data_IF_165372066511
#
_entry.id   IF_165372066511
#
_cell.length_a   1.000
_cell.length_b   1.000
_cell.length_c   1.000
_cell.angle_alpha   90.00
_cell.angle_beta   90.00
_cell.angle_gamma   90.00
#
_symmetry.space_group_name_H-M   'P 1'
#
loop_
_entity.id
_entity.type
_entity.pdbx_description
1 polymer ?
#
# COMPACT_ATOMS: atom_id res chain seq x y z
N UNK A 1 -14.51 -24.89 -24.07
CA UNK A 1 -13.81 -23.74 -22.98
C UNK A 1 -12.57 -22.91 -23.88
N UNK A 2 -12.35 -22.24 -24.08
CA UNK A 2 -10.96 -21.92 -24.46
C UNK A 2 -10.09 -22.68 -23.64
N UNK A 3 -8.73 -23.13 -24.76
CA UNK A 3 -7.56 -23.96 -24.06
C UNK A 3 -6.76 -22.91 -23.44
N UNK A 4 -6.09 -23.36 -22.43
CA UNK A 4 -4.95 -22.69 -21.52
C UNK A 4 -4.22 -21.59 -22.63
N UNK A 5 -3.44 -21.91 -24.04
CA UNK A 5 -2.75 -21.37 -24.87
C UNK A 5 -3.83 -19.87 -25.09
N UNK A 6 -5.17 -20.20 -25.75
CA UNK A 6 -6.03 -19.62 -25.89
C UNK A 6 -5.92 -18.46 -24.91
N UNK A 7 -6.35 -18.63 -23.52
CA UNK A 7 -6.05 -17.69 -22.59
C UNK A 7 -5.10 -17.04 -22.60
N UNK A 8 -4.12 -17.96 -22.56
CA UNK A 8 -2.74 -17.01 -22.86
C UNK A 8 -2.46 -16.00 -23.70
N UNK A 9 -3.05 -16.76 -24.72
CA UNK A 9 -2.66 -15.45 -25.78
C UNK A 9 -4.31 -14.22 -25.76
N UNK A 10 -4.94 -14.28 -24.76
CA UNK A 10 -5.83 -13.22 -25.15
C UNK A 10 -5.43 -12.88 -24.12
N UNK A 11 -4.86 -12.91 -23.09
CA UNK A 11 -4.43 -12.17 -21.59
C UNK A 11 -3.27 -11.23 -22.35
N UNK A 12 -2.45 -11.69 -23.03
CA UNK A 12 -1.40 -10.80 -23.52
C UNK A 12 -1.23 -9.98 -24.58
N UNK A 13 -3.10 -10.05 -25.48
CA UNK A 13 -2.79 -9.00 -26.09
C UNK A 13 -3.89 -7.74 -25.72
N UNK A 14 -4.60 -8.32 -24.19
CA UNK A 14 -4.88 -6.97 -23.43
C UNK A 14 -3.73 -6.39 -22.77
N UNK A 15 -3.25 -7.33 -22.41
CA UNK A 15 -1.69 -6.56 -21.75
C UNK A 15 -1.08 -5.40 -22.74
N UNK A 16 -0.99 -6.07 -23.80
CA UNK A 16 -0.21 -5.04 -25.14
C UNK A 16 -1.19 -4.00 -25.64
N UNK A 17 -2.42 -4.38 -25.87
CA UNK A 17 -3.21 -3.17 -25.73
C UNK A 17 -3.13 -1.83 -24.46
N UNK A 18 -3.36 -2.44 -23.24
CA UNK A 18 -3.26 -1.51 -22.29
C UNK A 18 -1.76 -0.80 -22.28
N UNK A 19 -0.52 -1.12 -23.04
CA UNK A 19 0.71 -0.95 -22.75
C UNK A 19 0.48 0.10 -23.87
N UNK A 20 -0.20 0.07 -25.50
CA UNK A 20 -0.21 1.14 -26.13
C UNK A 20 -0.68 2.27 -25.50
N UNK A 21 -2.20 1.95 -24.75
CA UNK A 21 -3.00 3.08 -24.11
C UNK A 21 -2.28 3.76 -23.41
N UNK A 22 -1.29 3.15 -22.07
CA UNK A 22 -0.70 3.92 -21.07
C UNK A 22 0.44 4.81 -21.57
N UNK A 23 1.17 3.88 -23.30
CA UNK A 23 2.51 5.05 -23.63
C UNK A 23 1.88 6.23 -24.03
N UNK A 24 0.79 5.98 -24.90
CA UNK A 24 0.41 7.18 -25.43
C UNK A 24 -0.59 8.22 -24.60
N UNK A 25 -1.18 7.56 -23.66
CA UNK A 25 -1.50 8.56 -22.35
C UNK A 25 -0.55 9.80 -21.84
N UNK A 26 0.53 9.13 -21.73
CA UNK A 26 1.88 9.47 -20.58
C UNK A 26 2.67 10.57 -21.79
N UNK A 27 2.70 10.23 -23.35
CA UNK A 27 3.72 10.51 -24.52
C UNK A 27 2.84 11.54 -25.17
N UNK A 28 1.66 11.65 -25.60
CA UNK A 28 0.66 12.59 -26.12
C UNK A 28 0.88 13.67 -25.13
N UNK A 29 0.92 15.29 -26.53
CA UNK A 29 1.01 16.61 -25.68
C UNK A 29 0.01 17.00 -24.85
N UNK A 30 -1.27 16.58 -25.37
CA UNK A 30 -2.63 16.61 -24.32
C UNK A 30 -2.73 16.01 -23.17
N UNK A 31 -2.02 14.73 -22.77
CA UNK A 31 -2.54 13.91 -22.05
C UNK A 31 -0.93 13.43 -20.76
N UNK A 32 -0.03 14.11 -21.60
CA UNK A 32 1.15 13.55 -20.58
C UNK A 32 1.47 14.53 -19.60
N UNK A 33 2.20 14.48 -18.69
CA UNK A 33 3.03 15.26 -17.56
C UNK A 33 4.23 16.30 -18.24
N UNK A 34 4.66 17.16 -17.46
CA UNK A 34 5.62 17.55 -18.07
C UNK A 34 6.70 17.27 -18.18
N UNK A 35 7.18 16.26 -16.69
CA UNK A 35 7.82 15.58 -16.74
C UNK A 35 8.29 14.42 -18.27
N UNK A 36 7.33 14.10 -19.05
CA UNK A 36 7.56 12.48 -19.75
C UNK A 36 7.66 13.02 -21.59
N UNK A 37 7.17 14.45 -21.36
CA UNK A 37 6.97 15.21 -22.74
C UNK A 37 8.61 15.79 -22.56
N UNK A 38 8.97 16.10 -21.71
CA UNK A 38 10.45 16.71 -21.76
C UNK A 38 11.46 15.56 -22.04
N UNK A 39 10.90 14.30 -21.55
CA UNK A 39 12.17 13.06 -21.17
C UNK A 39 11.60 12.42 -22.68
N UNK A 40 10.29 12.79 -23.14
CA UNK A 40 10.32 11.78 -24.52
C UNK A 40 11.76 12.79 -25.77
N UNK A 41 11.61 13.78 -25.99
CA UNK A 41 12.42 14.66 -26.96
C UNK A 41 14.45 13.94 -26.45
N UNK A 42 14.18 13.72 -25.62
CA UNK A 42 15.71 12.79 -25.06
C UNK A 42 15.86 11.15 -25.43
N UNK A 43 15.42 10.73 -26.42
CA UNK A 43 14.94 9.43 -26.19
C UNK A 43 15.44 9.24 -27.77
N UNK A 44 15.89 8.08 -28.13
CA UNK A 44 16.57 7.95 -29.67
C UNK A 44 15.52 6.90 -30.02
N UNK A 45 14.56 6.58 -29.54
CA UNK A 45 13.22 6.33 -30.54
C UNK A 45 11.72 7.15 -29.74
N UNK A 46 10.85 6.87 -30.88
CA UNK A 46 9.63 7.69 -30.75
C UNK A 46 8.68 6.54 -29.75
N UNK A 47 8.56 6.71 -28.68
CA UNK A 47 7.59 6.01 -27.55
C UNK A 47 6.31 5.86 -28.21
N UNK A 48 5.45 6.65 -29.21
CA UNK A 48 4.14 7.28 -29.47
C UNK A 48 4.04 5.78 -30.84
N UNK A 49 4.94 5.68 -31.51
CA UNK A 49 5.05 4.68 -32.79
C UNK A 49 5.78 3.36 -32.72
N UNK A 50 6.56 3.55 -31.95
CA UNK A 50 7.88 2.22 -31.29
C UNK A 50 7.71 1.69 -30.51
N UNK A 51 6.53 1.76 -29.48
CA UNK A 51 5.98 0.55 -28.59
C UNK A 51 4.81 0.29 -28.61
N UNK A 52 4.61 -0.89 -29.23
CA UNK A 52 3.85 -1.66 -29.97
C UNK A 52 3.01 -2.70 -28.99
N UNK A 53 3.98 -3.52 -28.10
CA UNK A 53 3.94 -4.28 -26.99
C UNK A 53 3.96 -4.25 -25.46
N UNK A 54 4.07 -4.91 -24.39
CA UNK A 54 4.24 -5.20 -23.34
C UNK A 54 6.19 -5.26 -23.16
N UNK A 55 6.36 -5.85 -24.16
CA UNK A 55 8.01 -6.34 -24.73
C UNK A 55 8.97 -5.02 -25.05
N UNK A 56 8.09 -4.19 -25.71
CA UNK A 56 9.03 -2.77 -26.27
C UNK A 56 9.17 -2.16 -25.04
N UNK A 57 8.66 -2.27 -24.06
CA UNK A 57 8.76 -1.30 -22.81
C UNK A 57 10.36 -1.27 -22.33
N UNK A 58 11.11 -2.17 -22.90
CA UNK A 58 12.46 -2.79 -22.50
C UNK A 58 13.44 -1.87 -23.52
N UNK A 59 12.69 -0.87 -24.13
CA UNK A 59 13.55 0.72 -25.13
C UNK A 59 14.21 1.38 -24.26
N UNK A 60 12.99 1.92 -23.30
CA UNK A 60 13.04 2.74 -22.02
C UNK A 60 14.08 2.48 -21.13
N UNK A 61 15.15 3.51 -20.99
CA UNK A 61 16.19 3.25 -20.05
C UNK A 61 15.60 3.02 -18.55
N UNK A 62 16.53 2.66 -17.75
CA UNK A 62 16.24 2.51 -16.06
C UNK A 62 15.10 3.94 -15.84
N UNK A 63 14.54 3.48 -14.53
CA UNK A 63 14.00 4.33 -13.81
C UNK A 63 14.74 5.12 -13.18
N UNK A 64 15.47 6.84 -13.40
CA UNK A 64 16.16 6.87 -12.15
C UNK A 64 15.76 7.22 -10.94
N UNK A 65 16.04 6.83 -9.61
CA UNK A 65 15.08 6.99 -8.34
C UNK A 65 15.20 8.37 -8.10
N UNK A 66 16.18 8.66 -8.25
CA UNK A 66 16.95 10.38 -7.81
C UNK A 66 15.96 11.15 -8.50
N UNK A 67 15.29 11.06 -9.62
CA UNK A 67 14.68 12.22 -10.06
C UNK A 67 12.95 12.26 -9.71
N UNK A 68 12.70 11.46 -8.20
CA UNK A 68 12.09 11.55 -7.12
C UNK A 68 11.71 12.37 -6.18
N UNK A 69 13.34 13.34 -5.91
CA UNK A 69 14.03 14.05 -5.26
C UNK A 69 13.61 15.54 -5.61
N UNK A 70 12.81 16.16 -4.61
CA UNK A 70 13.12 17.47 -5.10
C UNK A 70 12.44 18.29 -6.51
N UNK A 71 12.72 18.91 -6.43
CA UNK A 71 11.74 20.38 -7.80
C UNK A 71 9.78 20.43 -7.58
N UNK A 72 9.76 21.13 -8.55
CA UNK A 72 8.33 21.13 -8.32
C UNK A 72 7.65 19.64 -9.11
N UNK A 73 6.79 19.44 -8.06
CA UNK A 73 5.72 18.53 -7.90
C UNK A 73 4.97 18.51 -9.33
N UNK A 74 4.29 19.72 -9.36
CA UNK A 74 3.41 19.42 -10.56
C UNK A 74 3.83 19.06 -12.24
N UNK A 75 5.43 18.92 -12.27
CA UNK A 75 5.81 18.46 -13.52
C UNK A 75 5.44 16.88 -13.97
N UNK A 76 5.10 16.55 -12.82
CA UNK A 76 4.48 14.79 -12.79
C UNK A 76 3.28 14.79 -13.06
N UNK A 77 2.15 15.89 -12.16
CA UNK A 77 0.99 15.43 -13.24
C UNK A 77 0.75 15.87 -14.37
N UNK A 78 -0.24 14.45 -15.02
CA UNK A 78 -0.66 14.83 -16.24
C UNK A 78 -1.91 15.80 -16.55
N UNK A 79 -1.40 16.14 -17.65
CA UNK A 79 -1.90 17.65 -18.53
C UNK A 79 -3.39 17.93 -17.95
N UNK A 80 -4.43 16.64 -18.16
CA UNK A 80 -6.46 16.20 -18.10
C UNK A 80 -6.02 16.42 -16.34
N UNK A 81 -5.53 16.44 -15.31
CA UNK A 81 -5.65 16.10 -14.26
C UNK A 81 -5.12 17.76 -13.26
N UNK A 82 -4.35 18.68 -14.05
CA UNK A 82 -3.73 19.77 -13.59
C UNK A 82 -4.83 20.22 -12.63
N UNK A 83 -5.61 20.33 -13.05
CA UNK A 83 -7.00 20.97 -11.83
C UNK A 83 -8.16 20.05 -10.24
N UNK A 84 -7.11 18.76 -10.97
CA UNK A 84 -7.85 17.77 -9.26
C UNK A 84 -6.62 18.39 -7.88
N UNK A 85 -7.24 17.84 -7.12
CA UNK A 85 -6.89 17.48 -6.30
C UNK A 85 -5.77 16.49 -6.08
N UNK A 86 -3.99 17.07 -5.96
CA UNK A 86 -2.85 16.57 -6.09
C UNK A 86 -2.44 16.33 -4.54
N UNK A 87 -2.00 14.85 -4.00
CA UNK A 87 -1.96 14.44 -3.05
C UNK A 87 0.17 14.01 -3.12
N UNK A 88 1.12 14.31 -2.16
CA UNK A 88 2.19 13.82 -2.45
C UNK A 88 2.17 12.59 -1.41
N UNK A 89 3.10 11.48 -2.07
CA UNK A 89 3.24 10.51 -0.67
C UNK A 89 5.14 10.33 -0.63
N UNK A 90 5.28 10.04 0.14
CA UNK A 90 6.91 10.01 0.58
C UNK A 90 7.30 8.66 1.11
N UNK A 91 8.43 8.38 0.36
CA UNK A 91 9.24 7.38 1.67
C UNK A 91 9.94 7.56 2.04
N UNK A 92 10.47 6.52 3.00
CA UNK A 92 10.99 6.98 4.57
C UNK A 92 11.72 7.72 4.74
N UNK A 93 12.51 8.65 3.68
CA UNK A 93 13.82 9.65 3.83
C UNK A 93 14.76 9.67 4.92
N UNK A 94 15.68 7.89 5.52
CA UNK A 94 16.56 8.12 6.16
C UNK A 94 17.81 8.68 5.90
N UNK A 95 17.74 9.34 4.28
CA UNK A 95 19.76 9.54 4.14
C UNK A 95 19.31 11.02 3.10
N UNK A 96 18.54 11.73 3.08
CA UNK A 96 18.16 13.25 2.77
C UNK A 96 17.04 13.51 2.12
N UNK A 97 16.53 13.90 1.00
CA UNK A 97 15.55 14.76 0.32
C UNK A 97 14.42 13.71 0.33
N UNK A 98 13.24 13.25 1.15
CA UNK A 98 12.28 11.59 0.60
C UNK A 98 11.91 11.90 -0.94
N UNK A 99 12.36 10.76 -1.22
CA UNK A 99 11.17 10.37 -2.63
C UNK A 99 9.91 10.55 -2.56
N UNK A 100 9.13 11.60 -3.42
CA UNK A 100 8.06 12.49 -3.22
C UNK A 100 7.49 11.53 -4.61
N UNK A 101 6.18 10.88 -4.59
CA UNK A 101 5.24 10.02 -5.50
C UNK A 101 3.96 11.37 -5.51
N UNK A 102 3.45 11.90 -6.38
CA UNK A 102 2.64 12.57 -6.83
C UNK A 102 1.16 11.68 -7.13
N UNK A 103 0.25 11.94 -6.34
CA UNK A 103 -0.93 11.36 -6.62
C UNK A 103 -2.04 12.00 -6.85
N UNK A 104 -3.16 11.60 -7.19
CA UNK A 104 -4.38 11.93 -7.85
C UNK A 104 -5.65 11.28 -7.19
N UNK A 105 -5.71 10.20 -8.32
CA UNK A 105 -7.22 9.36 -7.79
C UNK A 105 -7.01 8.07 -7.48
N UNK A 106 -5.30 7.74 -7.96
CA UNK A 106 -5.11 6.42 -7.86
C UNK A 106 -4.50 5.11 -6.59
N UNK A 107 -4.54 6.12 -5.78
CA UNK A 107 -4.30 5.78 -4.29
C UNK A 107 -5.49 5.23 -3.70
N UNK A 108 -7.21 6.02 -4.21
CA UNK A 108 -8.45 5.05 -3.95
C UNK A 108 -8.66 4.53 -5.12
N UNK A 109 -8.64 4.34 -6.44
CA UNK A 109 -8.59 3.32 -7.44
C UNK A 109 -8.56 2.14 -7.01
N UNK A 110 -6.67 2.08 -6.68
CA UNK A 110 -6.13 0.67 -6.40
C UNK A 110 -7.14 -0.20 -5.10
N UNK A 111 -7.05 0.67 -4.05
CA UNK A 111 -7.97 -0.13 -3.21
C UNK A 111 -9.21 -0.35 -3.05
N UNK A 112 -10.20 0.69 -3.88
CA UNK A 112 -11.24 -0.10 -4.52
C UNK A 112 -11.48 -1.45 -5.34
N UNK A 113 -10.36 -1.65 -5.78
CA UNK A 113 -9.76 -2.94 -7.07
C UNK A 113 -9.54 -3.85 -5.77
N UNK A 114 -8.50 -3.25 -4.76
CA UNK A 114 -8.10 -4.43 -3.44
C UNK A 114 -9.28 -4.80 -2.25
N UNK A 115 -10.34 -3.99 -2.68
CA UNK A 115 -11.58 -4.30 -1.77
C UNK A 115 -12.57 -5.86 -2.25
N UNK A 116 -12.27 -6.03 -3.70
CA UNK A 116 -12.86 -6.84 -4.26
C UNK A 116 -12.27 -8.49 -4.14
N UNK A 117 -11.31 -8.36 -3.62
CA UNK A 117 -10.67 -9.45 -3.26
C UNK A 117 -10.64 -9.68 -1.50
N UNK A 118 -11.29 -8.90 -1.13
CA UNK A 118 -11.45 -9.40 0.33
C UNK A 118 -12.79 -10.09 0.46
N UNK A 119 -12.49 -11.02 1.39
CA UNK A 119 -13.88 -12.08 1.61
C UNK A 119 -14.64 -11.08 2.50
N UNK A 120 -16.01 -11.47 2.25
CA UNK A 120 -17.05 -10.56 3.36
C UNK A 120 -17.45 -11.05 4.07
N UNK A 121 -16.90 -12.17 4.70
CA UNK A 121 -17.35 -12.64 6.07
C UNK A 121 -15.86 -12.33 6.88
N UNK A 122 -14.58 -11.87 6.32
CA UNK A 122 -13.39 -11.58 7.30
C UNK A 122 -13.50 -10.22 7.44
N UNK A 123 -14.13 -9.50 6.25
CA UNK A 123 -14.36 -8.24 5.86
C UNK A 123 -15.66 -7.58 5.37
N UNK A 124 -16.74 -7.79 6.75
CA UNK A 124 -18.05 -7.97 6.32
C UNK A 124 -18.26 -5.82 5.97
N UNK A 125 -19.03 -5.63 5.08
CA UNK A 125 -19.35 -4.41 4.33
C UNK A 125 -19.82 -3.21 5.55
N UNK A 126 -19.52 -2.31 5.99
CA UNK A 126 -19.78 -1.44 7.28
C UNK A 126 -19.17 -1.59 8.39
N UNK A 127 -17.88 -2.73 8.78
CA UNK A 127 -17.22 -2.84 9.89
C UNK A 127 -16.26 -1.56 9.45
N UNK A 128 -16.24 -1.27 10.73
CA UNK A 128 -15.18 -0.19 11.80
C UNK A 128 -13.91 -0.41 11.38
N UNK A 129 -12.53 -0.06 10.71
CA UNK A 129 -11.59 -0.23 10.67
C UNK A 129 -10.23 0.25 11.81
N UNK A 130 -9.18 -0.26 12.04
CA UNK A 130 -8.26 0.31 13.20
C UNK A 130 -7.27 0.21 11.28
N UNK A 131 -6.24 1.94 11.78
CA UNK A 131 -5.39 1.88 10.99
C UNK A 131 -3.87 2.03 11.90
N UNK A 132 -3.52 0.78 11.86
CA UNK A 132 -2.41 0.77 13.19
C UNK A 132 -0.86 0.78 12.13
N UNK A 133 -0.49 1.60 11.85
CA UNK A 133 0.81 2.42 10.51
C UNK A 133 0.94 3.39 10.44
N UNK A 134 2.11 3.74 9.63
CA UNK A 134 2.25 5.21 9.40
C UNK A 134 1.23 6.22 9.06
N UNK A 135 1.32 6.97 10.12
CA UNK A 135 0.56 8.10 9.28
C UNK A 135 0.92 8.98 8.89
N UNK A 136 0.75 10.69 8.48
CA UNK A 136 1.57 11.78 7.72
C UNK A 136 1.57 11.57 6.30
N UNK A 137 2.60 11.59 5.94
CA UNK A 137 3.30 11.63 4.17
C UNK A 137 2.99 10.35 4.00
N UNK A 138 2.74 9.18 4.29
CA UNK A 138 2.55 8.08 4.06
C UNK A 138 0.95 7.61 3.43
N UNK A 139 1.37 6.83 1.94
CA UNK A 139 0.37 6.35 1.43
C UNK A 139 -0.90 5.62 1.94
N UNK A 140 -0.76 4.85 3.21
CA UNK A 140 -1.17 4.06 4.06
C UNK A 140 -2.71 4.35 4.86
N UNK A 141 -2.04 5.98 5.27
CA UNK A 141 -3.37 6.65 6.04
C UNK A 141 -3.96 7.04 4.80
N UNK A 142 -4.22 7.24 4.14
CA UNK A 142 -5.63 7.67 3.18
C UNK A 142 -5.76 6.76 2.57
N UNK A 143 -5.21 5.95 1.58
CA UNK A 143 -5.57 4.54 1.33
C UNK A 143 -6.00 3.97 2.05
N UNK A 144 -6.04 3.51 3.56
CA UNK A 144 -7.16 2.42 4.41
C UNK A 144 -8.08 3.77 4.75
N UNK A 145 -7.86 4.57 5.66
CA UNK A 145 -8.96 4.91 5.15
C UNK A 145 -10.12 5.14 4.39
N UNK A 146 -9.74 5.66 3.05
CA UNK A 146 -10.55 5.17 1.59
C UNK A 146 -11.28 3.84 1.78
N UNK A 147 -10.50 2.44 2.10
CA UNK A 147 -11.10 1.49 1.79
C UNK A 147 -12.06 1.61 2.74
N UNK A 148 -11.53 1.50 4.28
CA UNK A 148 -12.92 1.34 5.03
C UNK A 148 -14.46 2.75 4.73
N UNK A 149 -13.94 3.47 4.09
CA UNK A 149 -15.59 4.20 4.22
C UNK A 149 -16.16 3.48 2.43
N UNK A 150 -14.97 3.19 1.25
CA UNK A 150 -15.53 2.52 0.21
C UNK A 150 -16.23 1.14 0.49
N UNK A 151 -16.36 0.71 1.51
CA UNK A 151 -16.89 -0.39 2.23
C UNK A 151 -17.68 -0.13 3.11
N UNK A 152 -18.00 1.45 3.73
CA UNK A 152 -19.31 1.67 4.59
C UNK A 152 -19.19 1.79 5.79
N UNK A 153 -17.81 1.82 6.12
CA UNK A 153 -17.44 1.77 7.42
C UNK A 153 -15.90 3.12 8.16
N UNK A 154 -16.32 3.21 9.02
CA UNK A 154 -15.19 4.16 9.79
C UNK A 154 -14.10 3.66 10.23
N UNK A 155 -12.73 4.53 9.37
CA UNK A 155 -11.30 4.26 10.10
C UNK A 155 -11.01 5.30 10.88
N UNK A 156 -10.05 4.31 12.79
CA UNK A 156 -9.83 4.67 13.46
C UNK A 156 -8.08 4.60 12.97
N UNK A 157 -7.35 5.48 13.62
CA UNK A 157 -6.11 5.77 13.45
C UNK A 157 -5.50 6.15 14.74
N UNK A 158 -3.53 5.68 14.37
CA UNK A 158 -3.19 5.74 15.70
C UNK A 158 -2.00 6.85 14.86
N UNK A 159 -1.12 7.70 15.92
CA UNK A 159 -0.05 8.71 15.49
C UNK A 159 1.56 7.28 15.31
N UNK A 160 1.62 7.64 14.20
CA UNK A 160 3.46 7.03 14.10
C UNK A 160 4.26 7.14 13.33
N UNK A 161 4.90 7.86 13.68
CA UNK A 161 6.27 8.02 12.82
C UNK A 161 7.07 7.47 12.87
N UNK A 162 7.01 6.29 11.67
CA UNK A 162 8.22 5.33 11.62
C UNK A 162 9.44 6.25 11.28
N UNK A 163 9.71 7.14 10.92
CA UNK A 163 10.99 8.05 10.70
C UNK A 163 11.98 8.33 12.09
N UNK A 164 11.05 8.38 13.10
CA UNK A 164 11.77 8.70 14.21
C UNK A 164 12.08 7.09 14.90
N UNK A 165 11.49 6.14 14.75
CA UNK A 165 12.15 4.73 14.67
C UNK A 165 13.11 4.49 14.15
N UNK A 166 13.29 4.45 12.96
CA UNK A 166 14.51 3.88 12.25
C UNK A 166 15.87 5.02 12.77
N UNK A 167 15.78 6.57 13.25
CA UNK A 167 16.55 7.61 14.05
C UNK A 167 17.01 6.68 14.89
N UNK A 168 16.19 6.12 15.55
CA UNK A 168 16.54 5.91 17.35
C UNK A 168 17.46 3.96 16.95
N UNK A 169 16.86 3.19 15.75
CA UNK A 169 17.47 2.29 15.59
C UNK A 169 19.07 2.37 15.05
N UNK A 170 19.01 3.49 14.10
CA UNK A 170 20.54 3.69 13.77
C UNK A 170 21.66 4.23 14.83
N UNK A 171 21.20 5.18 15.83
CA UNK A 171 21.80 5.01 17.13
C UNK A 171 22.22 4.33 18.29
N UNK A 172 21.04 2.95 18.02
CA UNK A 172 21.64 1.79 18.99
C UNK A 172 20.58 1.93 20.11
N UNK A 173 19.26 2.67 20.00
CA UNK A 173 18.24 2.94 21.31
C UNK A 173 17.34 2.10 20.83
N UNK A 174 17.81 0.69 21.25
CA UNK A 174 16.63 -0.31 21.03
C UNK A 174 15.71 -0.24 21.72
N UNK A 175 16.15 0.26 23.50
CA UNK A 175 14.88 0.31 24.04
C UNK A 175 13.78 1.24 23.96
N UNK A 176 14.57 2.67 23.06
CA UNK A 176 13.59 3.96 23.13
C UNK A 176 12.63 3.26 21.95
N UNK A 177 13.10 2.69 21.39
CA UNK A 177 12.11 2.23 19.62
C UNK A 177 11.09 1.27 20.08
N UNK A 178 11.41 0.59 21.49
CA UNK A 178 10.36 -0.64 21.65
C UNK A 178 9.25 0.26 22.95
N UNK A 179 9.89 0.57 23.46
CA UNK A 179 9.16 2.21 24.29
C UNK A 179 8.11 2.78 23.05
N UNK A 180 8.59 3.37 22.16
CA UNK A 180 7.51 3.82 20.97
C UNK A 180 7.03 2.92 20.72
N UNK A 181 6.86 1.16 20.33
CA UNK A 181 6.00 0.66 19.52
C UNK A 181 5.20 0.62 21.00
N UNK A 182 5.45 0.21 21.57
CA UNK A 182 4.60 -0.15 23.09
C UNK A 182 3.70 1.06 23.32
N UNK A 183 3.82 2.49 23.19
CA UNK A 183 3.08 3.65 22.58
C UNK A 183 1.92 3.35 21.53
N UNK A 184 2.44 3.13 20.29
CA UNK A 184 1.49 3.10 19.37
C UNK A 184 0.51 1.45 19.62
N UNK A 185 0.32 0.76 20.30
CA UNK A 185 0.08 -0.12 20.70
C UNK A 185 -0.88 -0.03 21.81
N UNK A 186 -0.72 1.07 22.83
CA UNK A 186 -1.40 1.47 23.92
C UNK A 186 -2.65 2.65 22.98
N UNK A 187 -2.37 3.25 22.24
CA UNK A 187 -2.71 3.84 21.56
C UNK A 187 -3.94 2.72 20.84
N UNK A 188 -3.46 2.06 19.97
CA UNK A 188 -4.75 1.13 19.41
C UNK A 188 -5.79 0.40 20.27
N UNK A 189 -5.15 -0.19 21.74
CA UNK A 189 -6.05 -0.52 22.77
C UNK A 189 -7.13 0.76 23.30
N UNK A 190 -6.98 1.75 23.49
CA UNK A 190 -7.41 2.97 23.84
C UNK A 190 -8.74 2.50 22.57
N UNK A 191 -8.38 2.62 21.35
CA UNK A 191 -9.46 2.52 20.55
C UNK A 191 -10.49 1.33 20.24
N UNK A 192 -9.72 0.80 20.71
CA UNK A 192 -10.48 -1.03 20.83
C UNK A 192 -11.26 -1.00 21.91
N UNK A 193 -10.72 -0.79 23.10
CA UNK A 193 -11.73 -0.62 24.09
C UNK A 193 -13.03 0.38 24.33
N UNK A 194 -12.82 1.16 23.21
CA UNK A 194 -14.07 2.53 23.36
C UNK A 194 -14.88 1.99 22.54
N UNK A 195 -15.43 0.58 22.96
CA UNK A 195 -16.54 0.00 22.00
C UNK A 195 -17.08 1.04 20.60
N UNK A 196 -15.91 0.90 19.48
CA UNK A 196 -16.66 0.90 18.23
C UNK A 196 -16.69 -0.03 17.70
N UNK A 197 -17.04 -0.88 17.75
CA UNK A 197 -17.31 -2.41 17.12
C UNK A 197 -16.24 -2.60 15.92
N UNK A 198 -14.90 -2.32 16.27
CA UNK A 198 -13.89 -2.27 15.00
C UNK A 198 -13.82 -4.25 14.51
N UNK A 199 -13.58 -4.06 13.55
CA UNK A 199 -13.90 -5.79 13.36
C UNK A 199 -12.67 -5.62 11.89
N UNK A 200 -11.88 -4.70 11.70
CA UNK A 200 -11.22 -4.92 10.90
C UNK A 200 -9.82 -4.10 11.06
N UNK A 201 -8.17 -4.53 10.46
CA UNK A 201 -7.48 -3.93 10.75
C UNK A 201 -6.37 -3.54 10.02
N UNK A 202 -5.68 -2.61 9.58
CA UNK A 202 -4.46 -2.13 8.86
C UNK A 202 -3.37 -2.70 9.72
N UNK A 203 -2.39 -3.74 9.64
CA UNK A 203 -1.25 -3.33 10.42
C UNK A 203 -0.05 -3.70 10.13
N UNK A 204 0.66 -3.64 10.39
CA UNK A 204 2.47 -4.40 10.47
C UNK A 204 2.75 -5.64 10.86
N UNK A 205 3.43 -6.76 10.59
CA UNK A 205 3.83 -7.79 11.30
C UNK A 205 4.47 -7.15 12.63
N UNK A 206 5.74 -6.92 12.88
CA UNK A 206 6.38 -6.00 14.47
C UNK A 206 4.68 -5.55 14.67
N UNK A 207 4.06 -5.04 14.92
CA UNK A 207 2.86 -4.69 15.57
C UNK A 207 2.26 -5.02 15.50
N UNK A 208 1.56 -5.65 14.43
CA UNK A 208 0.53 -7.19 14.95
C UNK A 208 1.01 -8.05 16.28
N UNK A 209 2.19 -8.32 16.33
CA UNK A 209 2.63 -9.19 17.24
C UNK A 209 2.67 -8.33 18.11
N UNK A 210 3.34 -6.88 18.79
CA UNK A 210 3.05 -6.42 19.83
C UNK A 210 1.58 -6.49 20.34
N UNK A 211 0.90 -5.99 19.64
CA UNK A 211 -0.46 -5.86 19.88
C UNK A 211 -0.91 -7.13 20.34
N UNK A 212 -0.93 -8.60 19.74
CA UNK A 212 -1.42 -9.57 20.27
C UNK A 212 -0.71 -10.12 21.88
N UNK A 213 0.90 -10.53 21.46
CA UNK A 213 1.15 -10.14 22.80
C UNK A 213 0.58 -9.85 24.14
N UNK A 214 0.37 -8.27 23.88
CA UNK A 214 -0.08 -6.75 24.85
C UNK A 214 -1.85 -7.62 25.24
N UNK A 215 -2.13 -8.22 24.22
CA UNK A 215 -3.34 -8.28 24.87
C UNK A 215 -3.66 -9.70 25.36
N UNK A 216 -2.56 -10.76 25.01
CA UNK A 216 -2.28 -11.96 25.81
C UNK A 216 -1.77 -11.71 27.22
N UNK A 217 -0.96 -10.84 27.36
CA UNK A 217 -0.74 -10.29 28.91
C UNK A 217 -1.96 -10.01 29.72
N UNK A 218 -3.23 -9.25 28.99
CA UNK A 218 -4.14 -8.77 29.38
C UNK A 218 -5.23 -9.71 29.48
N UNK A 219 -5.11 -10.85 29.05
CA UNK A 219 -5.76 -12.47 29.31
C UNK A 219 -7.32 -12.35 28.12
N UNK A 220 -6.88 -11.54 26.94
CA UNK A 220 -7.64 -11.37 25.83
C UNK A 220 -6.81 -11.97 24.53
N UNK A 221 -7.79 -11.75 23.37
CA UNK A 221 -6.48 -12.26 22.00
C UNK A 221 -7.26 -11.20 21.32
N UNK A 222 -6.80 -10.97 19.67
CA UNK A 222 -6.85 -10.37 18.81
C UNK A 222 -8.38 -10.63 18.78
N UNK A 223 -9.04 -12.06 18.48
CA UNK A 223 -9.87 -12.54 18.46
C UNK A 223 -11.72 -11.76 19.23
N UNK A 224 -11.08 -11.86 20.74
CA UNK A 224 -11.67 -11.17 21.52
C UNK A 224 -11.94 -10.03 21.89
N UNK A 225 -10.83 -9.05 20.73
CA UNK A 225 -10.99 -7.71 20.88
C UNK A 225 -11.88 -7.43 19.76
N UNK A 226 -12.41 -8.42 18.79
CA UNK A 226 -13.56 -7.92 18.09
C UNK A 226 -12.81 -8.59 16.56
N UNK A 227 -11.67 -8.16 15.99
CA UNK A 227 -11.06 -8.39 15.06
C UNK A 227 -11.32 -9.51 13.96
N UNK A 228 -11.87 -9.17 13.10
CA UNK A 228 -12.36 -10.47 12.23
C UNK A 228 -11.63 -10.28 10.71
N UNK A 229 -10.93 -9.11 10.21
CA UNK A 229 -10.06 -9.63 8.80
C UNK A 229 -9.05 -7.93 9.46
N UNK A 230 -8.11 -8.78 9.02
CA UNK A 230 -6.31 -8.16 8.94
C UNK A 230 -5.62 -8.47 7.73
N UNK A 231 -5.78 -6.79 7.12
CA UNK A 231 -5.02 -6.42 5.96
C UNK A 231 -3.31 -6.10 6.63
N UNK A 232 -2.55 -7.26 6.31
CA UNK A 232 -1.54 -7.07 6.80
C UNK A 232 -0.27 -6.65 5.97
N UNK A 233 0.38 -5.34 6.01
CA UNK A 233 1.25 -4.88 4.91
C UNK A 233 2.93 -4.75 5.73
N UNK A 234 3.56 -4.85 4.64
CA UNK A 234 5.12 -4.76 5.08
C UNK A 234 6.20 -5.66 4.65
N UNK A 235 7.62 -5.81 4.50
CA UNK A 235 8.16 -6.82 3.90
C UNK A 235 9.09 -7.73 5.04
N UNK A 236 8.69 -7.68 6.49
CA UNK A 236 9.16 -8.70 7.29
C UNK A 236 8.14 -9.84 7.15
N UNK A 237 7.06 -10.13 5.75
CA UNK A 237 6.22 -11.41 5.84
C UNK A 237 6.88 -12.57 5.78
N UNK A 238 7.50 -13.47 6.09
CA UNK A 238 7.85 -14.97 6.07
C UNK A 238 7.22 -15.38 5.99
N UNK A 239 7.18 -17.00 5.68
CA UNK A 239 6.07 -17.84 5.91
C UNK A 239 6.41 -18.12 6.77
N UNK A 240 7.45 -18.13 7.23
CA UNK A 240 7.59 -18.95 8.99
C UNK A 240 6.94 -17.91 9.72
N UNK A 241 6.97 -16.67 9.79
CA UNK A 241 6.38 -15.54 10.55
C UNK A 241 4.79 -15.76 10.03
N UNK A 242 4.84 -15.86 8.93
CA UNK A 242 3.11 -15.99 8.68
C UNK A 242 2.36 -17.00 9.29
N UNK A 243 3.19 -18.25 9.65
CA UNK A 243 2.70 -19.62 9.96
C UNK A 243 2.41 -19.19 11.78
N UNK A 244 3.63 -18.63 12.20
CA UNK A 244 3.47 -18.33 13.35
C UNK A 244 2.45 -17.58 13.70
N UNK A 245 1.82 -16.46 13.27
CA UNK A 245 0.99 -15.70 13.09
C UNK A 245 -0.27 -15.84 13.25
N UNK A 246 -0.45 -17.27 12.34
CA UNK A 246 -1.79 -17.96 11.94
C UNK A 246 -1.94 -18.79 13.51
N UNK A 247 -0.84 -19.49 13.75
CA UNK A 247 -0.87 -20.61 15.01
C UNK A 247 -1.04 -20.34 16.20
N UNK A 248 -0.22 -19.06 16.52
CA UNK A 248 0.37 -18.34 17.80
C UNK A 248 -0.47 -17.13 18.22
N UNK A 249 -0.76 -16.30 17.08
CA UNK A 249 -1.08 -14.77 17.37
C UNK A 249 -2.51 -14.61 17.08
N UNK A 250 -2.66 -15.10 16.29
CA UNK A 250 -4.46 -14.94 15.92
C UNK A 250 -5.33 -16.29 16.62
N UNK A 251 -6.60 -15.85 16.43
CA UNK A 251 -7.63 -16.58 17.15
C UNK A 251 -8.19 -17.11 15.36
N UNK A 252 -8.77 -18.49 15.85
CA UNK A 252 -8.90 -19.66 14.69
C UNK A 252 -9.80 -19.28 13.59
N UNK A 253 -10.70 -17.91 13.88
CA UNK A 253 -11.50 -17.34 12.81
C UNK A 253 -11.02 -15.68 13.15
N UNK A 254 -9.79 -15.41 13.01
CA UNK A 254 -9.26 -13.87 12.66
C UNK A 254 -9.10 -14.78 11.02
N UNK A 255 -8.99 -13.78 9.69
CA UNK A 255 -8.36 -13.69 8.63
C UNK A 255 -7.30 -12.87 8.38
N UNK A 256 -5.89 -13.19 7.46
CA UNK A 256 -5.25 -12.18 7.74
C UNK A 256 -4.77 -12.54 6.49
N UNK A 257 -4.42 -11.58 5.58
CA UNK A 257 -4.33 -11.20 4.12
C UNK A 257 -2.73 -10.65 4.41
N UNK A 258 -1.84 -11.10 3.91
CA UNK A 258 -0.33 -10.58 3.21
C UNK A 258 -0.66 -9.68 1.93
N UNK A 259 -0.16 -8.11 2.16
CA UNK A 259 -0.11 -7.71 1.17
C UNK A 259 1.11 -6.70 0.49
N UNK A 260 2.09 -6.56 -0.21
CA UNK A 260 2.82 -6.31 -0.86
C UNK A 260 3.05 -4.45 -1.03
N UNK A 261 3.08 -3.44 -0.30
CA UNK A 261 2.52 -2.16 -0.89
C UNK A 261 4.14 -1.86 -0.87
N UNK A 262 3.92 -0.73 -1.89
CA UNK A 262 5.10 0.28 -2.41
C UNK A 262 4.39 1.33 -2.50
N UNK A 263 5.05 2.39 -2.46
CA UNK A 263 4.90 3.73 -2.40
C UNK A 263 4.54 4.74 -3.62
N UNK A 264 5.62 3.66 -4.51
CA UNK A 264 5.65 4.24 -5.72
C UNK A 264 5.15 3.36 -7.03
N UNK A 265 4.54 2.25 -6.73
CA UNK A 265 3.78 1.25 -7.42
C UNK A 265 2.41 0.52 -6.96
N UNK A 266 1.83 0.48 -5.95
CA UNK A 266 0.70 0.01 -5.61
C UNK A 266 0.81 -0.94 -4.48
N UNK A 267 -0.26 -1.51 -4.45
CA UNK A 267 -0.14 -2.85 -3.63
C UNK A 267 -0.58 -3.97 -4.41
N UNK A 268 -0.04 -5.35 -4.02
CA UNK A 268 -0.33 -6.28 -4.80
C UNK A 268 -0.79 -7.43 -3.72
N UNK A 269 -1.89 -7.81 -3.90
CA UNK A 269 -1.99 -9.27 -3.07
C UNK A 269 -1.24 -10.36 -3.17
N UNK A 270 -0.93 -10.87 -1.64
CA UNK A 270 -0.21 -12.45 -1.68
C UNK A 270 -1.32 -13.06 -2.33
N UNK A 271 -0.44 -14.58 -2.49
CA UNK A 271 -0.74 -15.62 -3.17
C UNK A 271 -2.01 -15.69 -1.46
N UNK A 272 -2.92 -16.59 -1.57
CA UNK A 272 -3.88 -17.39 0.09
C UNK A 272 -3.00 -18.01 0.51
N UNK A 273 -2.95 -18.41 1.95
CA UNK A 273 -2.13 -19.34 2.50
C UNK A 273 -2.60 -20.59 2.05
N UNK A 274 -2.02 -21.40 1.14
CA UNK A 274 -2.32 -22.88 0.64
C UNK A 274 -1.59 -23.71 2.19
N UNK A 275 -1.63 -24.85 3.01
CA UNK A 275 -1.34 -25.25 4.12
C UNK A 275 -0.77 -26.13 3.82
#
# INVERSE_FOLDING_TARGET
MATIDQKIQAQKELLDQHTREMVKWHFSDDTGCQFWLEKKREFNFDPLTEVNCFDDLKKFPLFEDEWLRGGPMRRWVPQPLQNKPIYVFETGGTTGIPKSRVVVEDHWIDYELFSDTLPEESFPRGSNWLMLGPSGPRRLRLAIEHLAQHRGGICFCVDLDPRWVVKLLKKGKIDEAKEYSAHCVDQALTVLSANNDIQCMFTTPKLLEALALKLMDQGSSIEEAGIKGIFCGGTEFTQQWYRFAREELLGPNVYITPTYGNTLMGLACGKPHDP
#
